data_IF_000648664957
#
_entry.id   IF_000648664957
#
_cell.length_a   1.000
_cell.length_b   1.000
_cell.length_c   1.000
_cell.angle_alpha   90.00
_cell.angle_beta   90.00
_cell.angle_gamma   90.00
#
_symmetry.space_group_name_H-M   'P 1'
#
loop_
_entity.id
_entity.type
_entity.pdbx_description
1 polymer ?
#
# COMPACT_ATOMS: atom_id res chain seq x y z
N UNK A 1 27.24 -8.22 -1.44
CA UNK A 1 25.90 -7.22 -2.01
C UNK A 1 24.66 -7.96 -0.54
N UNK A 2 24.21 -7.01 0.30
CA UNK A 2 24.16 -7.23 1.98
C UNK A 2 22.40 -7.62 1.00
N UNK A 3 22.07 -8.94 1.81
CA UNK A 3 20.95 -9.64 1.45
C UNK A 3 20.30 -9.35 2.55
N UNK A 4 21.02 -8.76 3.73
CA UNK A 4 19.62 -7.99 5.00
C UNK A 4 19.26 -7.00 4.50
N UNK A 5 19.52 -6.05 3.95
CA UNK A 5 19.17 -4.70 3.18
C UNK A 5 17.76 -4.52 1.88
N UNK A 6 18.35 -5.67 1.01
CA UNK A 6 17.22 -6.14 0.24
C UNK A 6 15.71 -6.50 0.94
N UNK A 7 16.11 -7.87 1.98
CA UNK A 7 15.38 -8.10 2.65
C UNK A 7 14.30 -6.80 3.35
N UNK A 8 15.08 -5.82 4.51
CA UNK A 8 14.27 -5.02 4.95
C UNK A 8 13.57 -4.38 4.02
N UNK A 9 14.49 -3.81 2.89
CA UNK A 9 13.01 -3.02 1.82
C UNK A 9 12.19 -3.11 1.33
N UNK A 10 12.12 -5.01 1.21
CA UNK A 10 10.90 -5.70 0.58
C UNK A 10 9.90 -5.38 2.06
N UNK A 11 10.34 -5.83 2.86
CA UNK A 11 9.79 -5.38 4.69
C UNK A 11 8.96 -4.38 4.69
N UNK A 12 9.64 -3.48 4.26
CA UNK A 12 8.96 -1.76 4.50
C UNK A 12 8.21 -1.52 3.65
N UNK A 13 8.07 -1.96 2.64
CA UNK A 13 7.24 -1.84 1.14
C UNK A 13 5.95 -2.58 1.13
N UNK A 14 6.13 -3.89 2.30
CA UNK A 14 5.13 -4.62 2.57
C UNK A 14 4.59 -4.02 3.71
N UNK A 15 5.06 -3.28 4.49
CA UNK A 15 3.95 -2.80 5.37
C UNK A 15 3.22 -1.67 4.92
N UNK A 16 3.94 -0.81 4.22
CA UNK A 16 2.97 0.29 3.57
C UNK A 16 2.40 -0.18 2.47
N UNK A 17 2.16 -0.92 1.81
CA UNK A 17 0.98 -1.63 1.11
C UNK A 17 -0.39 -2.37 2.15
N UNK A 18 0.49 -2.85 3.25
CA UNK A 18 -0.93 -3.28 4.35
C UNK A 18 -1.67 -2.03 4.65
N UNK A 19 -0.97 -1.22 5.23
CA UNK A 19 -1.60 0.55 5.47
C UNK A 19 -2.37 0.73 4.26
N UNK A 20 -2.04 0.71 3.04
CA UNK A 20 -2.36 1.17 1.82
C UNK A 20 -4.24 0.35 1.27
N UNK A 21 -4.06 -1.10 2.08
CA UNK A 21 -5.21 -2.11 1.73
C UNK A 21 -5.73 -1.73 2.78
N UNK A 22 -5.53 -1.93 4.37
CA UNK A 22 -6.26 -1.29 5.39
C UNK A 22 -6.98 0.26 5.01
N UNK A 23 -6.69 1.33 4.42
CA UNK A 23 -6.96 2.33 4.14
C UNK A 23 -8.07 2.61 3.69
N UNK A 24 -7.83 1.60 2.09
CA UNK A 24 -8.50 1.23 0.90
C UNK A 24 -9.86 0.61 1.30
N UNK A 25 -9.63 -0.23 2.44
CA UNK A 25 -11.15 -1.16 2.84
C UNK A 25 -12.04 -0.35 4.24
N UNK A 26 -11.32 0.29 4.93
CA UNK A 26 -11.92 1.71 5.74
C UNK A 26 -12.83 2.50 5.02
N UNK A 27 -12.41 2.80 3.80
CA UNK A 27 -12.95 3.65 2.76
C UNK A 27 -14.15 3.19 2.39
N UNK A 28 -13.93 1.70 1.81
CA UNK A 28 -15.22 0.93 1.17
C UNK A 28 -15.82 0.74 2.27
N UNK A 29 -15.47 0.32 3.20
CA UNK A 29 -16.58 -0.33 4.53
C UNK A 29 -17.52 1.32 4.87
N UNK A 30 -17.26 2.18 5.09
CA UNK A 30 -17.78 3.63 5.57
C UNK A 30 -19.16 4.11 5.02
N UNK A 31 -19.97 2.84 4.41
CA UNK A 31 -21.06 3.52 3.81
C UNK A 31 -21.64 3.71 3.06
N UNK A 32 -20.72 4.36 1.88
CA UNK A 32 -20.75 5.44 0.75
C UNK A 32 -21.08 4.78 -0.20
N UNK A 33 -21.68 5.16 -0.97
CA UNK A 33 -22.57 4.27 -2.60
C UNK A 33 -21.25 4.87 -3.43
N UNK A 34 -20.70 5.13 -3.25
CA UNK A 34 -19.35 6.00 -4.38
C UNK A 34 -18.26 4.40 -4.73
N UNK A 35 -18.44 4.00 -3.05
CA UNK A 35 -17.64 2.39 -3.06
C UNK A 35 -18.01 1.43 -3.18
N UNK A 36 -19.10 1.40 -3.74
CA UNK A 36 -19.57 0.01 -4.30
C UNK A 36 -19.20 -0.82 -4.80
N UNK A 37 -18.33 0.05 -6.38
CA UNK A 37 -17.74 -0.33 -7.02
C UNK A 37 -16.59 -1.14 -7.00
N UNK A 38 -16.06 -1.14 -5.25
CA UNK A 38 -14.55 -1.06 -5.05
C UNK A 38 -14.97 -2.78 -3.82
N UNK A 39 -16.17 -2.87 -3.55
CA UNK A 39 -16.15 -4.17 -2.56
C UNK A 39 -15.21 -5.23 -2.77
N UNK A 40 -15.07 -5.55 -3.87
CA UNK A 40 -13.81 -6.64 -4.25
C UNK A 40 -12.45 -6.20 -3.27
N UNK A 41 -12.33 -5.34 -2.71
CA UNK A 41 -11.02 -4.43 -2.35
C UNK A 41 -11.24 -5.39 -0.68
N UNK A 42 -12.20 -5.55 -0.26
CA UNK A 42 -12.48 -6.66 1.07
C UNK A 42 -12.29 -7.71 1.13
N UNK A 43 -11.83 -8.57 -0.41
CA UNK A 43 -11.50 -9.69 -0.14
C UNK A 43 -10.17 -9.70 0.58
N UNK A 44 -9.22 -11.35 0.96
CA UNK A 44 -8.44 -10.89 1.37
C UNK A 44 -6.87 -11.46 -0.03
N UNK A 45 -5.93 -10.85 0.33
CA UNK A 45 -5.40 -10.34 -0.52
C UNK A 45 -4.94 -11.62 -1.53
N UNK A 46 -4.47 -12.51 -0.96
CA UNK A 46 -4.30 -13.92 -1.77
C UNK A 46 -5.37 -14.32 -2.67
N UNK A 47 -6.58 -13.95 -2.65
CA UNK A 47 -7.69 -13.87 -3.81
C UNK A 47 -7.66 -12.98 -5.04
N UNK A 48 -6.99 -11.79 -4.82
CA UNK A 48 -6.67 -10.85 -5.46
C UNK A 48 -6.67 -11.42 -7.09
N UNK A 49 -7.43 -10.69 -7.54
CA UNK A 49 -6.88 -11.26 -9.26
C UNK A 49 -6.95 -9.49 -9.76
N UNK A 50 -6.73 -9.84 -11.34
CA UNK A 50 -6.65 -8.08 -12.24
C UNK A 50 -7.88 -7.09 -11.18
N UNK A 51 -8.76 -7.46 -11.44
CA UNK A 51 -10.07 -6.71 -11.04
C UNK A 51 -9.43 -5.95 -9.46
N UNK A 52 -9.24 -6.67 -8.75
CA UNK A 52 -8.10 -6.03 -7.40
C UNK A 52 -7.42 -5.12 -7.83
N UNK A 53 -6.27 -5.35 -8.42
CA UNK A 53 -5.37 -4.36 -8.58
C UNK A 53 -5.82 -3.38 -9.30
N UNK A 54 -6.87 -3.40 -10.36
CA UNK A 54 -7.37 -2.23 -10.99
C UNK A 54 -8.06 -1.37 -9.97
N UNK A 55 -9.53 -1.82 -8.95
CA UNK A 55 -9.90 -0.91 -8.13
C UNK A 55 -8.82 -0.22 -7.27
N UNK A 56 -7.94 -1.08 -6.61
CA UNK A 56 -7.12 0.05 -6.06
C UNK A 56 -6.13 0.91 -6.79
N UNK A 57 -5.88 0.69 -7.68
CA UNK A 57 -5.18 0.93 -8.73
C UNK A 57 -5.28 2.31 -8.86
N UNK A 58 -7.21 2.79 -9.12
CA UNK A 58 -8.21 3.42 -9.42
C UNK A 58 -7.64 5.20 -8.40
N UNK A 59 -8.55 4.01 -7.08
CA UNK A 59 -8.43 4.68 -5.69
C UNK A 59 -7.31 5.58 -5.36
N UNK A 60 -6.27 4.85 -5.67
CA UNK A 60 -4.67 5.74 -5.96
C UNK A 60 -4.42 6.76 -6.79
N UNK A 61 -5.23 6.61 -7.63
CA UNK A 61 -5.02 7.33 -8.98
C UNK A 61 -3.80 7.20 -9.74
N UNK A 62 -3.77 5.67 -9.56
CA UNK A 62 -2.03 5.17 -10.37
C UNK A 62 -2.81 4.14 -11.58
N UNK A 63 -1.48 4.33 -12.53
CA UNK A 63 -1.79 2.64 -13.36
C UNK A 63 -1.73 1.50 -12.53
N UNK A 64 -2.69 0.33 -13.41
CA UNK A 64 -2.61 -1.07 -12.59
C UNK A 64 -1.51 -1.45 -12.66
N UNK A 65 -0.42 -1.58 -13.94
CA UNK A 65 0.94 -1.82 -14.10
C UNK A 65 1.96 -1.36 -12.89
N UNK A 66 1.84 -0.11 -12.59
CA UNK A 66 2.64 0.20 -11.70
C UNK A 66 2.55 -0.09 -10.57
N UNK A 67 1.31 -0.23 -10.20
CA UNK A 67 0.82 -0.94 -9.00
C UNK A 67 1.06 -2.13 -8.73
N UNK A 68 1.12 -3.13 -9.47
CA UNK A 68 1.54 -4.54 -9.89
C UNK A 68 2.86 -4.61 -9.81
N UNK A 69 3.93 -3.86 -10.48
CA UNK A 69 5.33 -3.99 -10.45
C UNK A 69 5.45 -3.76 -8.97
N UNK A 70 5.10 -2.53 -8.02
CA UNK A 70 5.48 -2.59 -6.89
C UNK A 70 4.91 -3.65 -6.00
N UNK A 71 3.60 -3.79 -6.07
CA UNK A 71 3.41 -5.48 -5.18
C UNK A 71 4.16 -6.76 -5.74
N UNK A 72 5.42 -6.51 -6.78
CA UNK A 72 5.35 -8.04 -7.01
C UNK A 72 7.08 -7.89 -6.41
N UNK A 73 7.78 -6.59 -7.33
CA UNK A 73 9.13 -6.85 -7.47
C UNK A 73 9.20 -5.33 -6.13
N UNK A 74 8.78 -4.91 -5.65
CA UNK A 74 8.83 -4.01 -4.86
C UNK A 74 9.76 -2.52 -5.18
N UNK A 75 9.69 -2.24 -6.67
CA UNK A 75 10.50 -1.46 -7.18
C UNK A 75 10.08 0.25 -6.92
N UNK A 76 11.03 1.14 -6.98
CA UNK A 76 11.07 2.35 -6.68
C UNK A 76 10.21 2.78 -7.49
N UNK A 77 8.41 3.25 -6.96
CA UNK A 77 7.81 4.10 -6.92
C UNK A 77 8.68 5.54 -7.53
N UNK A 78 8.26 6.20 -8.40
CA UNK A 78 8.07 7.97 -9.04
C UNK A 78 8.05 8.78 -7.88
N UNK A 79 8.24 9.75 -8.06
CA UNK A 79 8.43 10.83 -6.57
C UNK A 79 6.24 10.86 -7.14
N UNK A 80 5.70 11.12 -8.03
CA UNK A 80 4.39 11.33 -8.39
C UNK A 80 3.41 10.80 -7.74
N UNK A 81 3.96 8.89 -7.54
CA UNK A 81 3.39 7.58 -7.04
C UNK A 81 3.16 7.77 -5.53
N UNK A 82 4.43 7.98 -5.18
CA UNK A 82 4.54 8.37 -3.79
C UNK A 82 3.74 9.58 -3.31
N UNK A 83 3.86 10.54 -3.98
CA UNK A 83 3.05 11.99 -3.11
C UNK A 83 1.60 11.20 -3.51
N UNK A 84 0.85 10.54 -4.17
CA UNK A 84 -0.40 10.04 -4.47
C UNK A 84 -1.06 9.25 -3.66
N UNK A 85 0.08 8.07 -2.89
CA UNK A 85 0.16 6.94 -1.81
C UNK A 85 0.06 8.27 -0.61
N UNK A 86 0.72 9.19 -0.39
CA UNK A 86 0.80 9.82 0.83
C UNK A 86 -0.60 10.73 0.89
N UNK A 87 -0.93 11.48 -0.13
CA UNK A 87 -2.28 11.77 -0.08
C UNK A 87 -3.29 10.96 0.44
N UNK A 88 -3.38 9.78 -0.28
CA UNK A 88 -4.33 9.13 -0.01
C UNK A 88 -4.39 8.40 1.59
N UNK A 89 -3.02 8.04 2.45
CA UNK A 89 -3.24 8.16 3.36
C UNK A 89 -3.20 9.28 4.50
N UNK A 90 -2.90 10.00 3.62
CA UNK A 90 -3.29 11.30 4.71
C UNK A 90 -2.39 11.98 5.13
N UNK A 91 -1.06 11.69 4.85
CA UNK A 91 0.09 12.47 4.88
C UNK A 91 0.78 13.90 3.90
N UNK A 92 1.32 14.04 4.81
CA UNK A 92 1.70 15.68 3.95
C UNK A 92 2.22 15.19 2.19
N UNK A 93 2.31 15.83 1.47
CA UNK A 93 2.93 15.28 0.13
C UNK A 93 4.60 15.27 -0.01
N UNK A 94 5.17 15.45 1.11
CA UNK A 94 6.78 15.21 1.07
C UNK A 94 7.16 14.25 2.31
N UNK A 95 6.34 13.64 3.14
CA UNK A 95 7.01 13.14 4.25
C UNK A 95 6.63 11.45 3.67
N UNK A 96 7.81 11.16 2.56
CA UNK A 96 7.63 9.52 2.45
C UNK A 96 8.37 9.02 3.50
N UNK A 97 9.65 9.39 4.14
CA UNK A 97 10.34 9.20 4.92
C UNK A 97 10.00 8.62 6.58
N UNK A 98 8.65 9.90 6.83
CA UNK A 98 7.71 9.37 8.06
C UNK A 98 7.03 8.33 7.50
N UNK A 99 6.53 7.91 6.61
CA UNK A 99 5.58 6.63 6.05
C UNK A 99 6.57 5.60 6.26
N UNK A 100 7.77 5.68 5.83
CA UNK A 100 8.73 4.53 5.92
C UNK A 100 8.98 3.95 7.26
N UNK A 101 9.52 5.23 7.89
CA UNK A 101 9.99 5.65 9.43
C UNK A 101 8.51 4.67 10.05
N UNK A 102 7.12 5.13 9.91
CA UNK A 102 6.55 4.40 11.14
C UNK A 102 5.80 2.92 10.28
N UNK A 103 6.36 2.60 9.22
CA UNK A 103 6.33 0.80 8.25
C UNK A 103 6.92 0.18 9.24
N UNK A 104 8.35 0.86 9.42
CA UNK A 104 9.42 0.20 10.02
C UNK A 104 8.80 -0.20 11.47
N UNK A 105 8.42 0.88 12.01
CA UNK A 105 8.35 0.69 13.22
C UNK A 105 6.86 -0.21 13.79
N UNK A 106 6.09 -0.26 13.21
CA UNK A 106 4.64 -1.73 12.88
C UNK A 106 5.11 -2.63 12.80
N UNK A 107 6.20 -3.16 11.44
CA UNK A 107 7.20 -4.36 11.79
C UNK A 107 7.46 -4.63 12.83
N UNK A 108 8.54 -4.02 13.42
CA UNK A 108 9.17 -4.48 14.71
C UNK A 108 8.33 -4.62 15.97
N UNK A 109 7.38 -3.50 16.32
CA UNK A 109 6.23 -3.81 16.80
C UNK A 109 5.84 -5.67 16.91
N UNK A 110 5.10 -5.83 15.68
CA UNK A 110 4.71 -7.13 15.07
C UNK A 110 5.76 -8.39 15.73
N UNK A 111 6.89 -8.01 15.65
CA UNK A 111 8.05 -9.21 16.09
C UNK A 111 7.94 -9.41 17.44
N UNK A 112 7.81 -7.94 18.10
CA UNK A 112 8.07 -8.28 19.51
C UNK A 112 6.86 -8.40 20.20
N UNK A 113 5.56 -8.60 19.80
CA UNK A 113 4.29 -8.90 20.33
C UNK A 113 4.45 -10.77 20.07
N UNK A 114 5.23 -11.11 19.74
CA UNK A 114 5.35 -12.74 19.58
C UNK A 114 6.78 -13.17 20.50
#
# INVERSE_FOLDING_TARGET
MNLDAITQGHLVKRAILDQIITQARSQVQATNSIYNQFKNLLDPMETWRHGHYRNLACMLDMSINTLKYYVQEGDHLKQNNRKKILQFLGYSPNNWDTLEQEAIFKLLAKKLSV
#
